data_IF_984390314058
#
_entry.id   IF_984390314058
#
_cell.length_a   1.000
_cell.length_b   1.000
_cell.length_c   1.000
_cell.angle_alpha   90.00
_cell.angle_beta   90.00
_cell.angle_gamma   90.00
#
_symmetry.space_group_name_H-M   'P 1'
#
loop_
_entity.id
_entity.type
_entity.pdbx_description
1 polymer ?
#
# COMPACT_ATOMS: atom_id res chain seq x y z
N UNK A 1 50.01 -13.97 -35.82
CA UNK A 1 49.08 -14.94 -37.09
C UNK A 1 48.11 -15.92 -35.70
N UNK A 2 46.98 -15.95 -35.83
CA UNK A 2 45.93 -16.45 -35.34
C UNK A 2 45.33 -17.64 -35.94
N UNK A 3 45.07 -18.71 -35.22
CA UNK A 3 44.34 -19.60 -35.82
C UNK A 3 42.46 -19.71 -35.68
N UNK A 4 42.04 -20.16 -36.78
CA UNK A 4 40.59 -20.07 -36.99
C UNK A 4 39.72 -21.38 -35.84
N UNK A 5 38.78 -20.92 -35.03
CA UNK A 5 38.48 -21.85 -34.35
C UNK A 5 37.58 -22.85 -34.94
N UNK A 6 37.29 -22.26 -36.02
CA UNK A 6 36.35 -23.22 -37.15
C UNK A 6 37.00 -24.11 -37.92
N UNK A 7 37.69 -23.46 -38.54
CA UNK A 7 38.26 -24.54 -39.66
C UNK A 7 39.79 -25.11 -39.89
N UNK A 8 40.14 -24.38 -38.47
CA UNK A 8 42.13 -24.70 -38.25
C UNK A 8 43.20 -24.27 -39.11
N UNK A 9 42.78 -23.05 -39.64
CA UNK A 9 43.30 -21.93 -40.66
C UNK A 9 44.05 -20.77 -40.10
N UNK A 10 45.16 -20.80 -40.03
CA UNK A 10 45.78 -19.37 -39.52
C UNK A 10 45.71 -17.94 -40.80
N UNK A 11 45.27 -16.73 -39.84
CA UNK A 11 44.85 -15.70 -40.19
C UNK A 11 45.51 -14.50 -39.63
N UNK A 12 45.82 -13.71 -40.09
CA UNK A 12 46.43 -11.91 -39.74
C UNK A 12 46.02 -11.84 -38.36
N UNK A 13 46.29 -11.32 -37.63
CA UNK A 13 46.40 -11.24 -36.19
C UNK A 13 44.56 -9.93 -35.89
N UNK A 14 44.62 -8.98 -37.22
CA UNK A 14 43.51 -8.07 -36.96
C UNK A 14 42.53 -8.51 -38.05
N UNK A 15 42.63 -9.88 -38.58
CA UNK A 15 41.32 -10.09 -39.19
C UNK A 15 40.36 -10.30 -38.74
N UNK A 16 38.92 -9.39 -39.15
CA UNK A 16 37.83 -9.55 -37.88
C UNK A 16 36.66 -10.87 -38.50
N UNK A 17 37.56 -11.38 -39.55
CA UNK A 17 36.97 -13.08 -40.24
C UNK A 17 37.89 -13.92 -40.52
N UNK A 18 37.19 -14.60 -40.81
CA UNK A 18 38.63 -15.78 -41.00
C UNK A 18 38.81 -15.57 -42.90
N UNK A 19 39.52 -15.55 -43.62
CA UNK A 19 39.65 -15.38 -44.68
C UNK A 19 39.43 -16.81 -45.82
N UNK A 20 39.24 -17.49 -45.11
CA UNK A 20 38.96 -19.25 -45.55
C UNK A 20 37.80 -19.90 -45.97
N UNK A 21 37.07 -19.41 -44.46
CA UNK A 21 35.82 -19.78 -44.21
C UNK A 21 34.64 -18.77 -43.57
N UNK A 22 34.73 -17.62 -43.44
CA UNK A 22 34.41 -16.41 -43.54
C UNK A 22 33.18 -16.39 -41.95
N UNK A 23 34.09 -17.08 -41.08
CA UNK A 23 33.64 -17.23 -39.86
C UNK A 23 33.84 -16.16 -38.71
N UNK A 24 33.26 -15.03 -38.10
CA UNK A 24 33.86 -14.51 -37.41
C UNK A 24 35.13 -14.51 -36.63
N UNK A 25 35.65 -13.48 -36.19
CA UNK A 25 36.99 -14.18 -35.29
C UNK A 25 37.08 -13.10 -34.21
N UNK A 26 35.86 -12.32 -33.81
CA UNK A 26 35.26 -11.45 -32.74
C UNK A 26 35.95 -12.39 -31.58
N UNK A 27 36.49 -12.22 -30.86
CA UNK A 27 36.77 -12.94 -29.07
C UNK A 27 35.23 -12.56 -28.63
N UNK A 28 34.43 -13.61 -28.72
CA UNK A 28 33.10 -14.39 -28.19
C UNK A 28 33.76 -13.36 -26.67
N UNK A 29 32.99 -12.20 -26.11
CA UNK A 29 33.06 -12.08 -24.49
C UNK A 29 32.63 -13.11 -23.76
N UNK A 30 33.75 -13.72 -22.95
CA UNK A 30 32.90 -15.61 -22.30
C UNK A 30 31.22 -14.68 -21.68
N UNK A 31 30.31 -15.48 -21.98
CA UNK A 31 29.18 -15.13 -21.42
C UNK A 31 29.47 -15.40 -19.42
N UNK A 32 28.84 -13.72 -19.45
CA UNK A 32 29.19 -13.02 -18.51
C UNK A 32 28.48 -14.23 -17.56
N UNK A 33 29.04 -14.90 -16.77
CA UNK A 33 28.73 -15.93 -15.62
C UNK A 33 27.60 -15.30 -14.59
N UNK A 34 27.04 -15.73 -14.56
CA UNK A 34 26.10 -15.05 -13.67
C UNK A 34 26.26 -15.38 -11.98
N UNK A 35 26.42 -14.35 -11.53
CA UNK A 35 27.12 -15.16 -10.09
C UNK A 35 25.99 -15.57 -8.84
N UNK A 36 24.78 -16.36 -9.87
CA UNK A 36 23.70 -16.81 -9.08
C UNK A 36 23.94 -18.09 -9.57
N UNK A 37 24.61 -18.31 -10.66
CA UNK A 37 24.95 -19.80 -10.87
C UNK A 37 25.76 -20.56 -9.71
N UNK A 38 26.65 -19.61 -9.11
CA UNK A 38 27.49 -20.40 -7.77
C UNK A 38 26.77 -20.65 -6.61
N UNK A 39 25.71 -20.18 -6.37
CA UNK A 39 24.84 -20.48 -5.10
C UNK A 39 24.74 -21.99 -4.83
N UNK A 40 25.55 -22.65 -3.94
CA UNK A 40 25.04 -23.94 -3.98
C UNK A 40 23.61 -24.77 -3.46
N UNK A 41 22.96 -25.74 -3.68
CA UNK A 41 21.72 -25.83 -3.09
C UNK A 41 21.31 -25.69 -1.74
N UNK A 42 21.67 -25.94 -1.09
CA UNK A 42 21.63 -24.90 0.67
C UNK A 42 21.44 -23.36 0.78
N UNK A 43 22.82 -22.79 0.23
CA UNK A 43 22.22 -21.55 -0.25
C UNK A 43 21.07 -20.96 -0.92
N UNK A 44 20.36 -21.29 -2.01
CA UNK A 44 19.08 -21.40 -2.43
C UNK A 44 17.83 -21.54 -1.35
N UNK A 45 18.21 -23.10 -0.34
CA UNK A 45 17.15 -23.19 0.88
C UNK A 45 17.32 -21.77 1.52
N UNK A 46 18.72 -21.63 1.87
CA UNK A 46 18.16 -20.44 3.15
C UNK A 46 17.59 -19.24 2.52
N UNK A 47 17.94 -18.62 1.39
CA UNK A 47 16.86 -17.78 0.90
C UNK A 47 15.51 -17.69 0.77
N UNK A 48 15.53 -19.11 0.25
CA UNK A 48 13.55 -19.45 0.05
C UNK A 48 13.50 -19.21 1.85
N UNK A 49 13.97 -20.01 3.01
CA UNK A 49 13.91 -20.05 4.33
C UNK A 49 13.05 -18.31 5.02
N UNK A 50 14.37 -17.71 4.41
CA UNK A 50 14.54 -16.32 5.03
C UNK A 50 13.33 -15.34 4.10
N UNK A 51 13.37 -16.00 3.24
CA UNK A 51 12.02 -15.08 2.14
C UNK A 51 10.63 -15.48 3.17
N UNK A 52 10.34 -16.48 3.52
CA UNK A 52 8.90 -17.36 3.75
C UNK A 52 9.32 -16.43 5.02
N UNK A 53 10.39 -16.60 6.44
CA UNK A 53 9.92 -16.05 7.35
C UNK A 53 9.71 -14.22 7.07
N UNK A 54 10.60 -13.95 6.42
CA UNK A 54 10.64 -12.34 6.15
C UNK A 54 8.92 -11.74 5.54
N UNK A 55 8.48 -13.17 4.54
CA UNK A 55 7.02 -12.11 4.11
C UNK A 55 5.71 -12.49 5.35
N UNK A 56 6.17 -13.80 5.96
CA UNK A 56 5.08 -14.02 7.44
C UNK A 56 5.64 -12.84 8.30
N UNK A 57 6.65 -12.51 8.30
CA UNK A 57 6.95 -11.34 9.84
C UNK A 57 5.97 -9.58 8.89
N UNK A 58 6.10 -9.56 7.35
CA UNK A 58 5.48 -8.75 6.49
C UNK A 58 4.47 -8.38 6.73
N UNK A 59 3.42 -9.69 6.76
CA UNK A 59 1.96 -9.44 6.74
C UNK A 59 1.83 -9.52 8.78
N UNK A 60 2.10 -10.05 9.43
CA UNK A 60 2.21 -10.03 10.65
C UNK A 60 2.18 -8.67 10.85
N UNK A 61 3.46 -7.58 10.66
CA UNK A 61 3.95 -6.48 10.53
C UNK A 61 3.16 -5.40 10.62
N UNK A 62 2.04 -5.85 9.16
CA UNK A 62 1.51 -4.77 8.75
C UNK A 62 -0.12 -4.80 9.21
N UNK A 63 -0.16 -5.75 9.94
CA UNK A 63 -1.58 -6.36 10.61
C UNK A 63 -1.29 -5.66 12.19
N UNK A 64 -0.31 -5.39 12.72
CA UNK A 64 0.42 -4.76 13.73
C UNK A 64 -0.07 -3.07 13.53
N UNK A 65 0.91 -2.83 12.38
CA UNK A 65 1.00 -1.42 12.67
C UNK A 65 -0.68 -0.59 11.94
N UNK A 66 -1.16 -1.28 11.18
CA UNK A 66 -2.68 -0.67 10.88
C UNK A 66 -3.28 -1.11 11.92
N UNK A 67 -3.30 -1.73 13.08
CA UNK A 67 -4.34 -2.12 14.14
C UNK A 67 -3.58 -0.80 15.43
N UNK A 68 -2.70 -0.65 15.73
CA UNK A 68 -1.95 0.11 16.50
C UNK A 68 -1.63 1.31 16.44
N UNK A 69 -1.09 2.00 15.32
CA UNK A 69 -0.03 2.96 14.71
C UNK A 69 -1.73 3.53 13.89
N UNK A 70 -1.95 4.98 14.73
CA UNK A 70 -3.14 5.82 14.54
C UNK A 70 -2.72 6.39 13.05
N UNK A 71 -3.86 6.21 12.16
CA UNK A 71 -3.88 6.52 10.88
C UNK A 71 -3.35 5.59 9.94
N UNK A 72 -2.56 4.87 9.96
CA UNK A 72 -1.79 3.80 9.18
C UNK A 72 -2.92 3.52 8.38
N UNK A 73 -4.36 2.99 8.81
CA UNK A 73 -5.34 2.52 8.44
C UNK A 73 -6.09 3.56 7.47
N UNK A 74 -6.26 5.02 7.82
CA UNK A 74 -6.40 5.79 6.81
C UNK A 74 -5.59 6.32 5.89
N UNK A 75 -4.26 6.03 6.05
CA UNK A 75 -3.45 6.34 4.94
C UNK A 75 -3.50 5.49 3.96
N UNK A 76 -3.75 4.22 4.36
CA UNK A 76 -3.65 2.89 3.62
C UNK A 76 -5.14 2.82 2.67
N UNK A 77 -6.29 3.41 3.09
CA UNK A 77 -7.48 3.48 2.71
C UNK A 77 -7.24 4.46 1.50
N UNK A 78 -6.82 5.77 2.10
CA UNK A 78 -6.54 6.80 0.97
C UNK A 78 -5.91 6.35 -0.30
N UNK A 79 -4.74 5.80 -0.26
CA UNK A 79 -4.03 5.42 -1.38
C UNK A 79 -4.76 4.59 -2.44
N UNK A 80 -5.46 3.29 -1.66
CA UNK A 80 -6.20 2.29 -2.26
C UNK A 80 -7.77 2.98 -2.80
N UNK A 81 -7.89 3.98 -2.36
CA UNK A 81 -9.26 4.84 -2.66
C UNK A 81 -8.18 5.86 -4.25
N UNK A 82 -7.39 6.70 -3.90
CA UNK A 82 -6.74 7.15 -5.22
C UNK A 82 -6.65 6.28 -6.49
N UNK A 83 -6.05 4.87 -5.90
CA UNK A 83 -5.98 4.13 -7.29
C UNK A 83 -6.95 3.62 -7.67
N UNK A 84 -7.86 3.28 -6.93
CA UNK A 84 -9.60 2.69 -7.09
C UNK A 84 -10.25 3.82 -8.05
N UNK A 85 -10.06 4.81 -7.65
CA UNK A 85 -11.29 6.16 -8.16
C UNK A 85 -10.39 6.71 -9.77
N UNK A 86 -8.67 6.35 -9.60
CA UNK A 86 -8.26 6.57 -10.71
C UNK A 86 -7.95 8.07 -10.32
N UNK A 87 -7.30 8.66 -9.51
CA UNK A 87 -6.95 9.78 -8.96
C UNK A 87 -5.64 10.40 -10.09
N UNK A 88 -4.72 9.84 -9.96
CA UNK A 88 -3.36 9.64 -10.66
C UNK A 88 -3.85 10.30 -12.48
N UNK A 89 -2.78 10.57 -13.06
CA UNK A 89 -3.92 10.83 -14.40
C UNK A 89 -3.25 10.40 -15.48
N UNK A 90 -2.56 8.54 -15.19
CA UNK A 90 -2.24 7.66 -16.15
C UNK A 90 -3.64 7.64 -17.23
N UNK A 91 -4.64 7.80 -16.45
CA UNK A 91 -5.97 7.74 -17.30
C UNK A 91 -7.17 8.74 -17.83
N UNK A 92 -7.38 8.65 -18.73
CA UNK A 92 -8.84 9.51 -19.06
C UNK A 92 -9.98 9.08 -18.43
N UNK A 93 -10.81 10.05 -17.57
CA UNK A 93 -11.82 9.85 -16.73
C UNK A 93 -12.91 9.37 -17.80
N UNK A 94 -13.12 8.22 -17.36
CA UNK A 94 -14.56 7.25 -17.99
C UNK A 94 -15.87 7.80 -17.38
N UNK A 95 -16.61 7.95 -18.57
CA UNK A 95 -17.98 8.28 -17.72
C UNK A 95 -18.66 7.44 -17.31
N UNK A 96 -18.63 6.69 -16.29
CA UNK A 96 -18.65 5.71 -15.51
C UNK A 96 -20.74 6.35 -15.00
N UNK A 97 -21.47 4.80 -15.12
CA UNK A 97 -22.78 5.78 -14.79
C UNK A 97 -23.07 5.94 -13.12
N UNK A 98 -24.16 7.20 -12.98
CA UNK A 98 -23.82 7.27 -11.33
C UNK A 98 -24.30 5.82 -10.50
N UNK A 99 -25.00 5.03 -10.92
CA UNK A 99 -25.48 3.57 -9.95
C UNK A 99 -23.62 3.43 -9.27
N UNK A 100 -22.97 3.07 -10.41
CA UNK A 100 -21.04 2.69 -10.77
C UNK A 100 -20.55 3.75 -9.70
N UNK A 101 -20.75 4.45 -9.97
CA UNK A 101 -20.16 5.99 -8.37
C UNK A 101 -20.60 5.48 -7.50
N UNK A 102 -21.98 5.08 -7.12
CA UNK A 102 -22.63 5.24 -5.39
C UNK A 102 -22.10 3.91 -5.08
N UNK A 103 -22.01 3.12 -5.92
CA UNK A 103 -21.79 1.67 -5.33
C UNK A 103 -20.11 1.61 -5.10
N UNK A 104 -19.16 2.68 -5.79
CA UNK A 104 -17.94 2.25 -5.75
C UNK A 104 -17.69 2.99 -4.37
N UNK A 105 -18.23 4.49 -4.02
CA UNK A 105 -18.15 4.89 -2.83
C UNK A 105 -18.99 4.67 -1.87
N UNK A 106 -19.94 3.79 -1.66
CA UNK A 106 -20.76 3.17 -0.85
C UNK A 106 -19.85 1.87 -0.79
N UNK A 107 -19.10 1.20 -1.35
CA UNK A 107 -18.04 0.13 -0.87
C UNK A 107 -16.71 0.70 -0.46
N UNK A 108 -16.07 1.74 -0.82
CA UNK A 108 -15.11 2.63 0.00
C UNK A 108 -15.39 3.19 1.22
N UNK A 109 -16.76 3.75 1.33
CA UNK A 109 -17.35 3.63 3.12
C UNK A 109 -17.09 2.38 4.09
N UNK A 110 -17.77 1.88 3.45
CA UNK A 110 -17.71 0.41 4.12
C UNK A 110 -16.18 0.14 4.55
N UNK A 111 -15.27 -0.44 3.78
CA UNK A 111 -14.37 -0.81 4.02
C UNK A 111 -13.45 -0.03 4.49
N UNK A 112 -13.80 1.84 4.98
CA UNK A 112 -12.94 2.11 5.28
C UNK A 112 -13.31 2.38 6.52
N UNK A 113 -14.69 2.09 7.41
CA UNK A 113 -15.31 2.18 8.62
C UNK A 113 -14.78 1.03 9.26
N UNK A 114 -14.48 -0.33 8.02
CA UNK A 114 -13.94 -1.70 9.04
C UNK A 114 -13.00 -1.79 9.08
N UNK A 115 -11.92 -0.88 8.30
CA UNK A 115 -10.49 -0.97 9.13
C UNK A 115 -9.78 0.04 9.40
N UNK A 116 -10.43 1.22 9.29
CA UNK A 116 -9.99 2.78 10.16
C UNK A 116 -10.82 2.82 11.43
N UNK A 117 -10.74 1.10 12.49
CA UNK A 117 -11.28 1.60 13.57
C UNK A 117 -10.84 2.82 14.54
N UNK A 118 -9.65 2.77 14.53
CA UNK A 118 -8.56 3.55 15.42
C UNK A 118 -8.54 5.14 14.88
N UNK A 119 -9.15 5.50 13.85
CA UNK A 119 -8.90 6.81 13.54
C UNK A 119 -7.47 7.47 13.18
N UNK A 120 -7.41 8.39 13.19
CA UNK A 120 -6.55 9.46 13.41
C UNK A 120 -6.78 10.81 13.71
N UNK A 121 -5.83 11.41 14.45
CA UNK A 121 -6.14 12.69 15.04
C UNK A 121 -7.12 13.75 14.12
N UNK A 122 -7.07 13.88 12.60
CA UNK A 122 -8.11 14.67 11.51
C UNK A 122 -9.57 13.66 11.95
N UNK A 123 -9.57 12.39 11.41
CA UNK A 123 -10.66 11.92 11.68
C UNK A 123 -11.33 12.10 12.59
N UNK A 124 -11.21 11.79 14.03
CA UNK A 124 -11.20 11.86 15.45
C UNK A 124 -12.14 13.29 15.74
N UNK A 125 -11.36 14.49 14.77
CA UNK A 125 -11.93 15.98 14.94
C UNK A 125 -13.66 15.68 14.63
N UNK A 126 -14.05 15.58 13.65
CA UNK A 126 -15.87 15.57 13.46
C UNK A 126 -16.68 14.80 14.59
N UNK A 127 -15.91 13.66 15.17
CA UNK A 127 -16.42 13.31 15.93
C UNK A 127 -16.56 13.72 17.38
N UNK A 128 -15.15 15.01 17.66
CA UNK A 128 -14.82 15.18 18.90
C UNK A 128 -15.57 16.53 18.58
N UNK A 129 -15.96 17.51 17.57
CA UNK A 129 -16.63 18.54 17.68
C UNK A 129 -18.34 18.34 17.43
N UNK A 130 -18.46 16.87 17.15
CA UNK A 130 -20.05 16.80 17.26
C UNK A 130 -20.58 16.09 18.01
N UNK A 131 -20.04 15.11 19.07
CA UNK A 131 -20.05 14.16 20.12
C UNK A 131 -19.66 15.55 21.92
N UNK A 132 -18.57 15.88 21.18
CA UNK A 132 -17.92 16.18 23.07
C UNK A 132 -18.25 17.73 22.84
N UNK A 133 -18.84 18.09 24.13
CA UNK A 133 -19.38 19.72 24.29
C UNK A 133 -18.13 20.54 24.95
N UNK A 134 -17.42 20.74 23.68
CA UNK A 134 -16.15 21.65 24.26
C UNK A 134 -15.18 20.84 24.84
N UNK A 135 -14.95 19.35 24.52
CA UNK A 135 -13.98 18.62 25.41
C UNK A 135 -13.18 17.76 24.72
N UNK A 136 -12.48 17.30 24.78
CA UNK A 136 -11.33 16.68 24.09
C UNK A 136 -11.59 14.75 24.21
N UNK A 137 -11.73 14.39 22.79
CA UNK A 137 -12.04 13.31 22.39
C UNK A 137 -10.38 11.95 22.64
N UNK A 138 -10.59 11.11 23.83
CA UNK A 138 -9.36 10.46 24.05
C UNK A 138 -10.44 8.95 23.74
N UNK A 139 -9.31 8.08 23.38
CA UNK A 139 -9.12 6.64 22.99
C UNK A 139 -8.69 5.85 23.89
N UNK A 140 -9.33 4.61 24.51
CA UNK A 140 -8.74 4.06 24.99
C UNK A 140 -9.09 2.48 24.68
N UNK A 141 -8.26 1.76 24.89
CA UNK A 141 -8.33 -0.27 24.29
C UNK A 141 -8.11 -0.64 25.71
N UNK A 142 -9.42 -1.11 25.93
CA UNK A 142 -9.32 -1.95 26.89
C UNK A 142 -9.36 -3.19 26.76
N UNK A 143 -8.11 -3.75 27.04
CA UNK A 143 -8.20 -5.59 26.52
C UNK A 143 -8.58 -6.43 27.85
N UNK A 144 -9.36 -7.38 28.19
CA UNK A 144 -9.85 -8.09 28.82
C UNK A 144 -9.70 -9.00 28.56
N UNK A 145 -9.32 -10.19 29.74
CA UNK A 145 -9.59 -11.44 29.51
C UNK A 145 -10.62 -12.32 30.72
N UNK A 146 -11.77 -11.75 30.59
CA UNK A 146 -12.77 -12.16 30.96
C UNK A 146 -12.82 -13.92 31.66
N UNK A 147 -12.83 -14.59 30.67
CA UNK A 147 -13.04 -16.12 30.03
C UNK A 147 -11.33 -16.23 29.84
N UNK A 148 -10.91 -17.65 30.46
CA UNK A 148 -9.95 -18.18 30.00
C UNK A 148 -10.00 -18.44 28.47
N UNK A 149 -8.83 -18.37 28.17
CA UNK A 149 -8.73 -18.42 26.20
C UNK A 149 -9.37 -17.64 25.61
N UNK A 150 -10.14 -16.64 26.17
CA UNK A 150 -10.62 -15.35 25.41
C UNK A 150 -10.21 -14.12 25.48
N UNK A 151 -9.79 -13.46 24.76
CA UNK A 151 -9.28 -12.01 24.51
C UNK A 151 -10.49 -11.16 24.32
N UNK A 152 -10.43 -10.25 25.06
CA UNK A 152 -12.24 -9.19 24.40
C UNK A 152 -11.03 -7.87 24.33
N UNK A 153 -11.54 -7.15 23.42
CA UNK A 153 -10.35 -5.85 22.74
C UNK A 153 -12.19 -5.03 22.54
N UNK A 154 -11.87 -3.95 23.59
CA UNK A 154 -13.11 -2.76 23.44
C UNK A 154 -12.41 -1.75 23.16
N UNK A 155 -12.46 -1.14 22.24
CA UNK A 155 -12.10 0.64 21.86
C UNK A 155 -13.50 1.57 23.02
N UNK A 156 -13.17 1.83 23.62
CA UNK A 156 -13.96 3.12 24.21
C UNK A 156 -13.48 4.66 24.10
N UNK A 157 -14.69 5.44 23.24
CA UNK A 157 -14.50 6.58 22.45
C UNK A 157 -14.87 7.91 24.20
N UNK A 158 -14.00 8.32 24.53
CA UNK A 158 -14.44 9.36 25.76
C UNK A 158 -13.81 10.53 25.42
N UNK A 159 -14.90 11.31 26.13
CA UNK A 159 -14.99 12.87 25.59
C UNK A 159 -14.29 13.33 27.05
N UNK A 160 -13.40 14.12 27.24
CA UNK A 160 -13.27 14.72 28.60
C UNK A 160 -13.26 16.03 28.85
N UNK A 161 -13.07 16.89 29.92
CA UNK A 161 -12.96 18.20 30.33
C UNK A 161 -11.74 18.71 30.28
N UNK A 162 -11.53 19.99 30.31
CA UNK A 162 -10.39 20.75 30.45
C UNK A 162 -9.52 20.26 31.27
N UNK A 163 -10.35 19.87 32.96
CA UNK A 163 -9.70 19.56 33.70
C UNK A 163 -9.24 17.63 34.08
N UNK A 164 -9.76 17.13 32.72
CA UNK A 164 -9.43 15.89 32.84
C UNK A 164 -10.15 14.87 33.64
N UNK A 165 -11.60 15.23 33.56
CA UNK A 165 -12.22 14.31 34.00
C UNK A 165 -13.43 13.64 32.77
N UNK A 166 -13.71 12.73 32.77
CA UNK A 166 -14.49 11.91 31.55
C UNK A 166 -15.79 12.22 31.85
N UNK A 167 -16.24 13.35 31.23
CA UNK A 167 -17.78 13.96 31.05
C UNK A 167 -18.62 12.54 30.30
N UNK A 168 -18.31 12.02 29.21
CA UNK A 168 -19.37 11.18 27.77
C UNK A 168 -18.64 10.17 27.16
N UNK A 169 -19.07 8.56 27.76
CA UNK A 169 -18.91 7.67 26.72
C UNK A 169 -19.29 8.04 25.62
N UNK A 170 -18.87 7.82 24.63
CA UNK A 170 -19.51 7.77 23.42
C UNK A 170 -20.07 6.17 22.74
N UNK A 171 -21.08 6.08 21.99
CA UNK A 171 -21.68 4.96 21.23
C UNK A 171 -21.07 4.72 20.07
N UNK A 172 -20.46 3.55 20.28
CA UNK A 172 -19.53 3.16 19.10
C UNK A 172 -20.21 3.04 17.54
N UNK A 173 -22.03 3.01 17.27
CA UNK A 173 -22.01 2.90 16.42
C UNK A 173 -22.47 4.26 15.78
N UNK A 174 -22.55 5.27 16.99
CA UNK A 174 -22.58 7.05 16.73
C UNK A 174 -21.28 7.59 15.69
N UNK A 175 -19.60 7.06 16.06
CA UNK A 175 -18.73 6.98 16.10
C UNK A 175 -18.60 6.50 14.79
N UNK A 176 -18.99 5.02 14.48
CA UNK A 176 -19.04 4.46 13.20
C UNK A 176 -20.22 4.65 12.19
N UNK A 177 -21.28 5.76 12.14
CA UNK A 177 -22.02 6.66 11.65
C UNK A 177 -20.74 7.71 11.09
N UNK A 178 -20.62 8.75 12.16
CA UNK A 178 -19.99 9.83 11.21
C UNK A 178 -18.58 9.32 10.30
N UNK A 179 -18.38 8.44 11.25
CA UNK A 179 -16.51 8.08 10.10
C UNK A 179 -17.53 7.54 8.90
N UNK A 180 -18.44 6.85 8.74
CA UNK A 180 -19.44 6.39 7.09
C UNK A 180 -19.47 7.23 6.42
N UNK A 181 -19.68 8.68 6.86
CA UNK A 181 -19.88 9.87 6.60
C UNK A 181 -19.25 10.73 5.40
N UNK A 182 -17.98 10.44 6.57
CA UNK A 182 -16.14 11.16 6.73
C UNK A 182 -15.90 10.36 4.84
N UNK A 183 -15.71 8.91 4.75
CA UNK A 183 -15.67 8.32 3.95
C UNK A 183 -15.96 8.23 2.46
N UNK A 184 -17.35 8.93 2.83
CA UNK A 184 -18.39 9.33 1.73
C UNK A 184 -17.97 10.32 1.14
N UNK A 185 -17.73 11.27 1.99
CA UNK A 185 -17.25 12.73 1.61
C UNK A 185 -15.95 12.78 0.86
N UNK A 186 -14.92 11.85 1.56
CA UNK A 186 -13.61 12.01 0.92
C UNK A 186 -13.65 11.03 -0.38
N UNK A 187 -14.58 10.13 -0.44
CA UNK A 187 -14.47 9.20 -2.06
C UNK A 187 -15.26 10.20 -3.32
N UNK A 188 -16.19 11.20 -2.64
CA UNK A 188 -16.48 12.46 -3.54
C UNK A 188 -15.12 12.97 -3.93
N UNK A 189 -14.60 13.60 -2.77
CA UNK A 189 -12.91 14.72 -2.97
C UNK A 189 -12.32 13.66 -3.82
N UNK A 190 -12.00 12.75 -3.72
CA UNK A 190 -10.93 11.86 -4.41
C UNK A 190 -11.46 12.16 -6.38
N UNK A 191 -13.00 11.80 -6.12
CA UNK A 191 -13.59 12.07 -7.65
C UNK A 191 -13.46 13.31 -8.14
N UNK A 192 -13.51 14.45 -7.46
CA UNK A 192 -13.46 15.76 -7.75
C UNK A 192 -11.92 15.86 -7.97
N UNK A 193 -10.87 15.75 -7.03
CA UNK A 193 -9.55 15.84 -7.30
C UNK A 193 -8.98 15.03 -8.53
N UNK A 194 -9.46 13.95 -9.12
CA UNK A 194 -9.29 13.36 -9.97
C UNK A 194 -9.17 14.40 -11.53
N UNK A 195 -10.90 14.84 -11.22
CA UNK A 195 -11.16 15.61 -12.20
C UNK A 195 -10.64 17.10 -12.48
N UNK A 196 -10.06 17.80 -11.19
CA UNK A 196 -8.83 18.86 -11.02
C UNK A 196 -7.89 18.47 -11.75
N UNK A 197 -7.38 17.18 -11.38
CA UNK A 197 -6.15 16.85 -11.83
C UNK A 197 -5.97 16.72 -13.56
N UNK A 198 -6.72 16.29 -13.97
CA UNK A 198 -6.82 15.57 -14.89
C UNK A 198 -7.37 17.29 -16.12
N UNK A 199 -7.66 17.71 -15.54
CA UNK A 199 -8.22 19.52 -16.44
C UNK A 199 -6.62 20.34 -16.08
N UNK A 200 -6.07 20.01 -15.21
CA UNK A 200 -4.54 20.66 -14.81
C UNK A 200 -3.69 20.04 -16.27
N UNK A 201 -3.62 18.94 -16.15
CA UNK A 201 -2.18 17.70 -16.93
C UNK A 201 -2.54 18.19 -18.51
N UNK A 202 -4.04 18.87 -18.75
CA UNK A 202 -4.25 18.94 -20.20
C UNK A 202 -4.31 20.28 -20.23
N UNK A 203 -4.13 21.62 -19.45
CA UNK A 203 -3.61 22.91 -19.95
C UNK A 203 -2.28 23.18 -20.06
N UNK A 204 -1.40 22.35 -19.91
CA UNK A 204 0.36 22.57 -19.68
C UNK A 204 0.53 22.11 -21.72
N UNK A 205 -0.06 21.56 -22.15
CA UNK A 205 0.01 20.17 -23.60
C UNK A 205 -0.75 21.49 -24.73
#
# INVERSE_FOLDING_TARGET
MRTCSHCGKENPDDASYCNHCGNSMAFSKPPATSRWKRIPSWGWILILVVGVIGLIAFFIGSFVAIATIEGVASAVMLIAGMIGFGVTPLRKPQNTSGFTRALGIAFFALMGISVDQTGNYLYNKPVEMTMCDGGTLTRKENVSNPVPGSTYIEQDFVCYDDNGEPIKRLNIFAVMAIRFLEYILLGYLLLFARRVLWNATRGSS
#
